data_IF_285165183039
#
_entry.id   IF_285165183039
#
_cell.length_a   1.000
_cell.length_b   1.000
_cell.length_c   1.000
_cell.angle_alpha   90.00
_cell.angle_beta   90.00
_cell.angle_gamma   90.00
#
_symmetry.space_group_name_H-M   'P 1'
#
loop_
_entity.id
_entity.type
_entity.pdbx_description
1 polymer ?
#
# COMPACT_ATOMS: atom_id res chain seq x y z
N UNK A 1 -6.47 16.52 -16.69
CA UNK A 1 -5.65 15.46 -15.85
C UNK A 1 -6.75 13.89 -16.14
N UNK A 2 -5.98 12.90 -16.69
CA UNK A 2 -6.60 11.41 -16.59
C UNK A 2 -7.07 10.88 -15.21
N UNK A 3 -8.48 10.56 -15.37
CA UNK A 3 -8.38 9.32 -13.83
C UNK A 3 -7.25 8.43 -13.59
N UNK A 4 -6.57 8.11 -12.90
CA UNK A 4 -6.33 6.75 -12.73
C UNK A 4 -6.81 5.67 -12.04
N UNK A 5 -7.70 5.64 -12.04
CA UNK A 5 -9.00 4.87 -11.77
C UNK A 5 -9.58 4.38 -13.13
N UNK A 6 -9.91 5.39 -13.62
CA UNK A 6 -9.83 5.15 -15.55
C UNK A 6 -8.95 4.32 -16.15
N UNK A 7 -7.99 4.81 -16.07
CA UNK A 7 -6.77 4.52 -16.80
C UNK A 7 -6.39 2.56 -16.30
N UNK A 8 -6.63 2.72 -15.11
CA UNK A 8 -6.75 1.12 -14.29
C UNK A 8 -7.15 0.25 -15.08
N UNK A 9 -8.93 0.56 -15.16
CA UNK A 9 -9.77 -0.09 -16.10
C UNK A 9 -9.74 -0.18 -16.86
N UNK A 10 -9.40 0.74 -17.94
CA UNK A 10 -9.70 0.74 -19.67
C UNK A 10 -7.98 0.78 -19.83
N UNK A 11 -6.90 0.40 -19.23
CA UNK A 11 -5.69 0.61 -19.45
C UNK A 11 -5.18 0.17 -21.53
N UNK A 12 -5.91 -0.96 -22.19
CA UNK A 12 -5.72 -1.04 -23.59
C UNK A 12 -6.48 -0.08 -24.12
N UNK A 13 -7.49 0.71 -23.70
CA UNK A 13 -8.43 1.87 -24.43
C UNK A 13 -7.52 3.23 -24.52
N UNK A 14 -7.17 3.33 -23.60
CA UNK A 14 -5.98 4.79 -22.95
C UNK A 14 -4.83 4.41 -24.37
N UNK A 15 -4.07 3.30 -24.41
CA UNK A 15 -3.03 3.08 -24.97
C UNK A 15 -3.72 3.15 -26.51
N UNK A 16 -4.54 2.89 -26.84
CA UNK A 16 -5.64 3.34 -28.14
C UNK A 16 -5.61 4.66 -28.12
N UNK A 17 -6.18 5.02 -27.41
CA UNK A 17 -6.19 6.86 -27.87
C UNK A 17 -5.10 7.59 -27.82
N UNK A 18 -4.07 7.32 -26.94
CA UNK A 18 -2.61 7.15 -27.34
C UNK A 18 -1.88 7.73 -28.81
N UNK A 19 -2.42 6.10 -29.43
CA UNK A 19 -1.80 5.78 -30.89
C UNK A 19 -2.65 6.74 -31.69
N UNK A 20 -4.43 7.23 -31.26
CA UNK A 20 -4.95 7.82 -32.27
C UNK A 20 -4.36 8.93 -32.76
N UNK A 21 -3.74 9.55 -31.04
CA UNK A 21 -2.65 10.54 -30.99
C UNK A 21 -2.16 10.98 -31.50
N UNK A 22 -1.36 10.19 -32.26
CA UNK A 22 0.29 9.97 -32.56
C UNK A 22 1.13 10.04 -31.78
N UNK A 23 0.65 10.01 -30.51
CA UNK A 23 1.53 9.83 -28.75
C UNK A 23 2.50 7.95 -28.85
N UNK A 24 2.76 7.51 -29.99
CA UNK A 24 2.82 5.90 -29.71
C UNK A 24 4.19 6.21 -28.39
N UNK A 25 4.83 7.33 -28.32
CA UNK A 25 6.00 7.18 -27.58
C UNK A 25 5.76 7.26 -26.04
N UNK A 26 4.74 7.52 -25.82
CA UNK A 26 3.97 7.83 -24.01
C UNK A 26 3.04 6.17 -23.93
N UNK A 27 3.04 5.02 -24.86
CA UNK A 27 2.75 3.77 -24.58
C UNK A 27 3.62 3.22 -23.25
N UNK A 28 4.57 3.07 -22.74
CA UNK A 28 5.41 2.83 -22.23
C UNK A 28 5.45 3.40 -20.69
N UNK A 29 4.91 4.97 -20.81
CA UNK A 29 4.40 5.72 -19.87
C UNK A 29 3.00 4.71 -19.01
N UNK A 30 2.42 4.24 -19.98
CA UNK A 30 1.00 3.65 -18.88
C UNK A 30 1.25 2.49 -18.05
N UNK A 31 1.91 1.54 -18.93
CA UNK A 31 2.37 0.33 -17.87
C UNK A 31 3.58 0.71 -16.62
N UNK A 32 4.24 1.78 -17.02
CA UNK A 32 4.92 2.05 -15.56
C UNK A 32 4.47 2.96 -14.85
N UNK A 33 3.55 3.56 -15.11
CA UNK A 33 2.44 4.30 -14.42
C UNK A 33 1.30 3.31 -13.51
N UNK A 34 1.36 2.15 -14.05
CA UNK A 34 0.42 1.23 -13.52
C UNK A 34 1.47 0.35 -12.68
N UNK A 35 2.09 -0.12 -13.26
CA UNK A 35 3.12 -0.59 -12.06
C UNK A 35 3.92 -0.10 -11.09
N UNK A 36 4.05 1.46 -10.89
CA UNK A 36 4.05 2.40 -9.49
C UNK A 36 2.57 2.67 -8.75
N UNK A 37 1.52 2.54 -9.71
CA UNK A 37 0.42 2.53 -8.77
C UNK A 37 -0.54 1.12 -7.92
N UNK A 38 0.55 0.40 -8.48
CA UNK A 38 0.58 -1.08 -7.67
C UNK A 38 1.63 -0.78 -6.54
N UNK A 39 2.54 -0.65 -7.13
CA UNK A 39 3.70 -0.24 -5.72
C UNK A 39 3.08 0.21 -4.53
N UNK A 40 2.68 1.62 -4.98
CA UNK A 40 2.27 2.32 -3.93
C UNK A 40 1.05 1.74 -3.33
N UNK A 41 0.18 0.99 -3.58
CA UNK A 41 -0.87 0.75 -3.27
C UNK A 41 -0.63 -0.50 -1.99
N UNK A 42 0.29 -1.31 -2.47
CA UNK A 42 1.10 -2.05 -1.51
C UNK A 42 2.17 -1.64 -0.45
N UNK A 43 2.38 -0.65 -0.64
CA UNK A 43 3.03 -0.22 0.37
C UNK A 43 2.05 0.94 1.30
N UNK A 44 0.88 0.99 0.84
CA UNK A 44 -0.25 2.13 2.16
C UNK A 44 -0.57 0.59 2.48
N UNK A 45 -1.06 -0.55 1.85
CA UNK A 45 -1.43 -1.29 2.58
C UNK A 45 -0.89 -2.18 3.20
N UNK A 46 0.33 -2.18 3.22
CA UNK A 46 1.53 -2.78 3.82
C UNK A 46 1.39 -1.67 5.83
N UNK A 47 1.50 -0.99 5.25
CA UNK A 47 1.18 0.68 6.15
C UNK A 47 0.44 0.54 7.46
N UNK A 48 -0.42 0.25 6.55
CA UNK A 48 -2.15 0.26 7.48
C UNK A 48 -2.28 -1.61 8.19
N UNK A 49 -1.55 -2.49 7.54
CA UNK A 49 -1.13 -3.36 8.27
C UNK A 49 -0.47 -3.47 9.42
N UNK A 50 0.69 -2.75 9.39
CA UNK A 50 1.70 -2.58 10.61
C UNK A 50 1.28 -1.32 11.32
N UNK A 51 0.63 -0.72 11.50
CA UNK A 51 -0.49 0.35 11.81
C UNK A 51 -1.23 -0.47 12.89
N UNK A 52 -2.33 -0.96 12.45
CA UNK A 52 -3.34 -2.12 13.09
C UNK A 52 -2.72 -3.22 13.71
N UNK A 53 -1.24 -3.84 13.68
CA UNK A 53 -0.06 -4.77 14.31
C UNK A 53 -0.09 -3.92 15.84
N UNK A 54 0.60 -2.60 15.37
CA UNK A 54 1.13 -1.63 16.37
C UNK A 54 0.05 -1.43 17.23
N UNK A 55 -1.20 -1.14 16.99
CA UNK A 55 -2.67 -0.67 17.35
C UNK A 55 -2.86 -1.49 18.70
N UNK A 56 -2.83 -2.97 18.03
CA UNK A 56 -3.12 -4.68 18.66
C UNK A 56 -1.93 -4.55 19.83
N UNK A 57 -0.96 -4.75 19.46
CA UNK A 57 0.14 -5.10 20.32
C UNK A 57 0.57 -3.93 21.80
N UNK A 58 -0.12 -2.32 20.99
CA UNK A 58 -0.05 -1.58 22.40
C UNK A 58 -0.94 -2.09 23.59
N UNK A 59 -2.36 -2.28 22.91
CA UNK A 59 -3.34 -2.85 23.62
C UNK A 59 -3.46 -3.79 24.52
N UNK A 60 -2.59 -5.28 23.95
CA UNK A 60 -2.25 -6.43 24.52
C UNK A 60 -1.29 -6.31 25.78
N UNK A 61 -0.18 -5.15 25.43
CA UNK A 61 0.86 -4.62 26.34
C UNK A 61 -0.04 -3.99 27.72
N UNK A 62 -1.00 -3.56 27.47
CA UNK A 62 -1.16 -2.69 28.30
C UNK A 62 -2.58 -3.97 29.27
N UNK A 63 -2.88 -4.50 28.63
CA UNK A 63 -3.45 -5.24 29.34
C UNK A 63 -2.45 -6.52 30.46
N UNK A 64 -1.46 -6.79 29.35
CA UNK A 64 -0.46 -7.58 30.51
C UNK A 64 0.48 -6.85 31.79
N UNK A 65 0.21 -5.87 31.73
CA UNK A 65 0.72 -4.40 32.51
C UNK A 65 -0.44 -4.10 33.50
N UNK A 66 -1.61 -4.09 33.58
CA UNK A 66 -2.53 -4.23 34.31
C UNK A 66 -2.95 -5.39 35.24
N UNK A 67 -2.69 -6.35 34.50
CA UNK A 67 -2.67 -8.12 34.73
C UNK A 67 -1.90 -8.55 35.73
N UNK A 68 -0.43 -8.45 35.36
CA UNK A 68 0.62 -8.80 35.73
C UNK A 68 0.78 -10.02 35.20
N UNK A 69 0.58 -10.31 34.42
CA UNK A 69 0.57 -11.81 33.93
C UNK A 69 0.98 -11.81 32.37
N UNK A 70 2.32 -12.08 32.37
CA UNK A 70 2.79 -12.53 30.93
C UNK A 70 4.10 -11.28 31.06
N UNK A 71 4.84 -10.88 29.59
CA UNK A 71 5.75 -10.40 29.43
C UNK A 71 5.71 -9.13 28.37
N UNK A 72 4.92 -8.23 29.00
CA UNK A 72 5.00 -6.98 28.11
C UNK A 72 6.41 -6.29 27.59
N UNK A 73 7.32 -6.86 28.02
CA UNK A 73 9.04 -6.40 27.87
C UNK A 73 9.18 -6.84 26.39
N UNK A 74 8.86 -8.28 26.36
CA UNK A 74 9.34 -9.07 25.10
C UNK A 74 8.32 -8.87 23.73
N UNK A 75 7.10 -8.70 24.07
CA UNK A 75 6.34 -7.64 23.30
C UNK A 75 7.02 -6.60 22.81
N UNK A 76 7.48 -5.85 23.15
CA UNK A 76 7.82 -4.31 22.89
C UNK A 76 9.26 -4.76 22.45
N UNK A 77 9.85 -5.66 22.44
CA UNK A 77 10.87 -5.79 21.91
C UNK A 77 10.88 -6.75 20.22
N UNK A 78 9.84 -7.18 20.31
CA UNK A 78 9.07 -7.99 19.05
C UNK A 78 8.95 -6.50 17.77
N UNK A 79 7.97 -5.67 18.71
CA UNK A 79 7.85 -4.03 17.55
C UNK A 79 8.68 -3.51 17.09
N UNK A 80 10.09 -3.89 17.72
CA UNK A 80 11.86 -2.61 17.41
C UNK A 80 11.73 -2.96 16.16
N UNK A 81 11.78 -3.66 16.18
CA UNK A 81 12.82 -4.89 15.12
C UNK A 81 11.91 -4.51 13.57
#
# INVERSE_FOLDING_TARGET
MLDISYIRQNPEEVKEMLRQRQQSDDLPKVDRLLERDAERKAMVQRTDDLKALRNRVSKEIANIKRTGQGSGEKLISQMKS
#
